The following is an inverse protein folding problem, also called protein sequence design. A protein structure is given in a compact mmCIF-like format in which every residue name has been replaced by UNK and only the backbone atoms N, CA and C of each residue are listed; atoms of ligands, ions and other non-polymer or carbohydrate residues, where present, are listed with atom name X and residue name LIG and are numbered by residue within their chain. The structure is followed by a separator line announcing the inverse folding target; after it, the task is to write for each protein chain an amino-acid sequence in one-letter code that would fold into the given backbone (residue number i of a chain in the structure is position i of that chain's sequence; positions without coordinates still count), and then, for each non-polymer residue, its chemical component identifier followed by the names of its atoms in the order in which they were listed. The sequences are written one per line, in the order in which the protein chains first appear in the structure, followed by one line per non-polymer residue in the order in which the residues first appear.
data_IF_392673267818
#
_entry.id   IF_392673267818
#
_cell.length_a   1.000
_cell.length_b   1.000
_cell.length_c   1.000
_cell.angle_alpha   90.00
_cell.angle_beta   90.00
_cell.angle_gamma   90.00
#
_symmetry.space_group_name_H-M   'P 1'
#
loop_
_entity.id
_entity.type
_entity.pdbx_description
1 polymer ?
#
# COMPACT_ATOMS: atom_id res chain seq x y z
N UNK A 1 -7.05 16.33 1.14
CA UNK A 1 -6.24 15.33 0.51
C UNK A 1 -6.45 16.38 -1.12
N UNK A 2 -5.22 17.03 -2.16
CA UNK A 2 -5.43 17.10 -3.33
C UNK A 2 -5.48 16.26 -4.30
N UNK A 3 -6.78 16.06 -5.09
CA UNK A 3 -6.27 15.11 -5.91
C UNK A 3 -5.05 14.26 -6.90
N UNK A 4 -4.21 15.28 -6.54
CA UNK A 4 -3.00 14.72 -7.69
C UNK A 4 -2.41 13.83 -6.54
N UNK A 5 -2.68 14.21 -5.40
CA UNK A 5 -2.12 13.07 -4.27
C UNK A 5 -2.78 11.89 -3.98
N UNK A 6 -4.40 11.77 -4.10
CA UNK A 6 -4.76 10.56 -4.44
C UNK A 6 -4.44 9.71 -5.51
N UNK A 7 -4.30 10.78 -6.64
CA UNK A 7 -3.65 9.77 -7.91
C UNK A 7 -2.13 8.86 -7.36
N UNK A 8 -1.52 9.70 -6.69
CA UNK A 8 -0.09 9.29 -6.41
C UNK A 8 -0.18 7.95 -5.52
N UNK A 9 -1.53 8.04 -4.12
CA UNK A 9 -1.84 7.50 -3.10
C UNK A 9 -2.08 5.85 -4.22
N UNK A 10 -2.88 6.10 -5.35
CA UNK A 10 -3.22 4.84 -6.18
C UNK A 10 -2.19 4.12 -6.81
N UNK A 11 -1.16 4.84 -7.26
CA UNK A 11 0.08 4.46 -7.84
C UNK A 11 0.79 3.94 -6.94
N UNK A 12 1.30 3.90 -5.66
CA UNK A 12 2.38 3.75 -4.91
C UNK A 12 1.55 2.36 -4.30
N UNK A 13 -0.22 2.61 -3.79
CA UNK A 13 -0.55 1.35 -3.47
C UNK A 13 -0.46 -0.04 -4.67
N UNK A 14 -0.69 0.24 -5.75
CA UNK A 14 -0.35 -0.43 -6.69
C UNK A 14 0.99 -1.36 -7.22
N UNK A 15 1.88 -0.50 -7.07
CA UNK A 15 3.03 -0.82 -7.61
C UNK A 15 3.67 -1.54 -6.15
N UNK A 16 3.23 -1.04 -4.57
CA UNK A 16 2.98 -2.24 -3.74
C UNK A 16 2.58 -3.53 -3.72
N UNK A 17 1.09 -3.75 -4.41
CA UNK A 17 0.96 -4.83 -4.97
C UNK A 17 1.61 -5.64 -5.17
N UNK A 18 1.69 -4.64 -7.13
CA UNK A 18 2.34 -5.54 -7.56
C UNK A 18 3.73 -6.18 -7.36
N UNK A 19 4.64 -5.08 -6.15
CA UNK A 19 5.73 -6.05 -5.70
C UNK A 19 6.10 -7.07 -4.60
N UNK A 20 4.48 -7.51 -4.16
CA UNK A 20 4.28 -8.10 -3.27
C UNK A 20 3.69 -9.46 -3.70
N UNK A 21 2.65 -9.08 -4.80
CA UNK A 21 1.94 -10.54 -5.40
C UNK A 21 3.23 -11.19 -6.37
N UNK A 22 4.88 -10.64 -6.74
CA UNK A 22 5.28 -11.83 -7.34
C UNK A 22 5.90 -12.71 -6.05
N UNK A 23 5.95 -12.40 -4.88
CA UNK A 23 6.12 -13.44 -3.58
C UNK A 23 5.33 -14.03 -2.82
N UNK A 24 5.97 -15.10 -2.46
CA UNK A 24 5.13 -16.30 -1.56
C UNK A 24 4.44 -15.48 -0.24
N UNK A 25 2.65 -15.30 -0.73
CA UNK A 25 2.46 -13.68 0.44
C UNK A 25 1.54 -14.59 1.47
N UNK A 26 2.00 -16.09 1.62
CA UNK A 26 0.98 -16.58 2.60
C UNK A 26 1.25 -16.02 4.29
N UNK A 27 2.43 -15.27 4.44
CA UNK A 27 2.04 -14.43 5.92
C UNK A 27 1.35 -13.39 5.89
N UNK A 28 0.72 -12.75 4.62
CA UNK A 28 0.22 -11.16 4.38
C UNK A 28 -0.58 -11.90 3.42
N UNK A 29 -1.64 -12.56 3.76
CA UNK A 29 -2.88 -13.01 3.09
C UNK A 29 -3.54 -12.09 3.24
N UNK A 30 -4.27 -11.57 3.92
CA UNK A 30 -4.96 -10.52 4.61
C UNK A 30 -5.04 -9.19 4.48
N UNK A 31 -3.54 -8.75 4.54
CA UNK A 31 -2.93 -7.54 3.87
C UNK A 31 -3.05 -7.15 2.30
N UNK A 32 -2.70 -8.69 1.61
CA UNK A 32 -2.94 -8.53 0.03
C UNK A 32 -4.36 -8.23 -0.12
N UNK A 33 -5.49 -8.83 0.52
CA UNK A 33 -6.27 -8.66 0.11
C UNK A 33 -7.53 -7.18 0.86
N UNK A 34 -6.88 -6.30 1.57
CA UNK A 34 -7.05 -5.18 1.91
C UNK A 34 -6.47 -4.46 0.86
N UNK A 35 -5.53 -4.43 0.45
CA UNK A 35 -4.56 -4.03 -0.47
C UNK A 35 -5.23 -3.48 -1.65
N UNK A 36 -5.74 -4.49 -2.49
CA UNK A 36 -6.16 -4.64 -3.28
C UNK A 36 -8.01 -4.00 -3.44
N UNK A 37 -8.37 -4.25 -1.92
CA UNK A 37 -9.79 -3.66 -1.53
C UNK A 37 -9.41 -1.98 -1.97
N UNK A 38 -8.64 -1.47 -0.97
CA UNK A 38 -8.60 -0.13 -1.04
C UNK A 38 -7.92 0.40 -2.44
N UNK A 39 -7.41 -0.01 -3.19
CA UNK A 39 -7.08 -0.20 -4.62
C UNK A 39 -8.18 0.37 -5.04
N UNK A 40 -8.97 -0.72 -5.39
CA UNK A 40 -10.11 -0.60 -5.69
C UNK A 40 -11.65 0.41 -5.73
N UNK A 41 -11.44 0.88 -4.70
CA UNK A 41 -12.09 1.76 -3.87
C UNK A 41 -11.47 2.89 -3.80
N UNK A 42 -10.39 3.59 -4.20
CA UNK A 42 -9.73 4.56 -4.44
C UNK A 42 -9.65 5.51 -5.85
N UNK A 43 -9.60 3.84 -7.05
CA UNK A 43 -9.64 4.22 -8.01
C UNK A 43 -10.95 4.25 -8.70
N UNK A 44 -12.14 3.69 -7.73
CA UNK A 44 -13.46 4.14 -8.16
C UNK A 44 -13.57 5.65 -8.06
N UNK A 45 -13.32 6.04 -6.88
CA UNK A 45 -13.46 7.72 -6.34
C UNK A 45 -12.96 8.49 -7.42
N UNK A 46 -11.70 8.46 -7.85
CA UNK A 46 -10.90 8.98 -8.54
C UNK A 46 -11.56 9.16 -10.21
N UNK A 47 -11.79 7.96 -10.80
CA UNK A 47 -12.25 7.81 -11.75
C UNK A 47 -13.76 8.16 -12.08
N UNK A 48 -14.43 8.14 -11.28
CA UNK A 48 -16.09 8.98 -11.18
C UNK A 48 -16.01 10.50 -10.97
N UNK A 49 -14.87 10.89 -10.20
CA UNK A 49 -14.47 12.40 -10.27
C UNK A 49 -15.30 12.75 -9.23
N UNK A 50 -15.36 11.13 -7.90
CA UNK A 50 -16.67 12.06 -6.60
C UNK A 50 -16.22 12.81 -5.84
N UNK A 51 -17.23 13.61 -5.80
CA UNK A 51 -17.51 15.02 -5.29
C UNK A 51 -16.90 14.57 -3.18
N UNK A 52 -17.30 13.51 -3.25
CA UNK A 52 -16.78 12.74 -1.87
C UNK A 52 -15.32 12.39 -1.83
N UNK A 53 -14.22 12.92 -2.39
CA UNK A 53 -13.31 12.16 -2.47
C UNK A 53 -12.11 12.37 -1.65
N UNK A 54 -12.47 13.23 -0.12
CA UNK A 54 -12.09 13.28 0.92
C UNK A 54 -12.11 12.36 1.79
N UNK A 55 -13.88 12.13 2.27
CA UNK A 55 -14.33 11.23 3.07
C UNK A 55 -14.00 9.58 2.52
N UNK A 56 -13.80 9.55 1.43
CA UNK A 56 -12.96 8.47 1.01
C UNK A 56 -11.71 8.37 1.52
N UNK A 57 -10.69 9.20 1.32
CA UNK A 57 -9.51 9.19 1.57
C UNK A 57 -8.98 8.86 3.20
N UNK A 58 -10.23 9.81 4.33
CA UNK A 58 -10.62 9.12 5.11
C UNK A 58 -10.87 7.71 5.70
N UNK A 59 -11.49 6.92 4.86
CA UNK A 59 -12.00 6.01 5.14
C UNK A 59 -10.70 5.02 4.44
N UNK A 60 -9.80 5.55 3.33
CA UNK A 60 -8.72 4.41 3.15
C UNK A 60 -7.95 4.48 4.27
N UNK A 61 -7.42 5.85 4.71
CA UNK A 61 -5.98 5.95 5.86
C UNK A 61 -6.95 4.94 6.60
N UNK A 62 -7.81 4.71 7.49
CA UNK A 62 -7.94 3.78 8.76
C UNK A 62 -7.98 2.52 7.94
N UNK A 63 -8.72 2.10 7.06
CA UNK A 63 -7.94 0.82 6.29
C UNK A 63 -6.70 0.63 6.35
N UNK A 64 -5.57 1.54 5.71
CA UNK A 64 -4.35 1.35 5.63
C UNK A 64 -4.19 0.99 6.89
N UNK A 65 -4.36 1.34 8.07
CA UNK A 65 -3.70 1.14 9.39
C UNK A 65 -4.11 0.07 9.80
N UNK A 66 -4.65 -0.86 9.28
CA UNK A 66 -4.63 -2.42 9.35
C UNK A 66 -3.47 -3.27 8.35
N UNK A 67 -2.69 -2.35 8.08
CA UNK A 67 -1.21 -3.13 7.16
C UNK A 67 -0.46 -2.92 8.25
N UNK A 68 -0.64 -1.90 9.30
CA UNK A 68 0.52 -2.15 10.04
C UNK A 68 0.27 -2.34 11.73
N UNK A 69 0.09 -3.64 11.74
CA UNK A 69 -0.65 -3.91 13.25
C UNK A 69 0.86 -4.14 14.08
N UNK A 70 0.72 -3.83 15.69
CA UNK A 70 2.33 -4.10 16.40
C UNK A 70 2.84 -5.29 15.90
N UNK A 71 2.30 -6.37 15.33
CA UNK A 71 3.41 -7.30 14.79
C UNK A 71 2.49 -8.14 13.74
N UNK A 72 3.13 -8.20 12.94
CA UNK A 72 2.98 -9.34 11.46
C UNK A 72 2.54 -7.81 10.31
N UNK A 73 2.00 -8.23 9.61
CA UNK A 73 1.38 -7.22 8.50
C UNK A 73 2.46 -6.53 7.70
N UNK A 74 2.99 -5.59 7.39
CA UNK A 74 4.00 -4.82 6.61
C UNK A 74 4.95 -4.66 7.34
N UNK A 75 4.69 -4.44 8.98
CA UNK A 75 5.39 -4.02 9.95
C UNK A 75 7.14 -4.89 9.73
N UNK A 76 6.30 -6.74 9.40
CA UNK A 76 7.56 -7.27 9.99
C UNK A 76 7.71 -7.96 8.71
N UNK A 77 7.01 -8.04 7.38
CA UNK A 77 7.38 -8.70 6.20
C UNK A 77 8.54 -8.05 5.41
N UNK A 78 9.21 -9.08 4.93
CA UNK A 78 10.27 -9.20 4.16
C UNK A 78 10.58 -9.79 3.19
N UNK A 79 10.90 -9.68 2.34
CA UNK A 79 11.17 -10.01 0.68
C UNK A 79 12.66 -10.92 1.10
N UNK A 80 12.37 -12.21 0.79
CA UNK A 80 13.69 -12.91 0.83
C UNK A 80 14.01 -13.38 -0.73
N UNK A 81 15.34 -12.99 -0.59
CA UNK A 81 16.06 -13.71 -1.94
C UNK A 81 17.12 -14.15 -2.04
N UNK A 82 17.94 -15.10 -2.60
CA UNK A 82 18.99 -15.53 -1.98
C UNK A 82 20.60 -14.54 -2.39
N UNK A 83 20.23 -13.83 -2.93
CA UNK A 83 21.57 -12.58 -3.23
C UNK A 83 21.36 -11.79 -2.01
N UNK A 84 22.10 -11.25 -1.38
CA UNK A 84 22.20 -10.50 -0.31
C UNK A 84 21.96 -8.77 -1.56
N UNK A 85 22.71 -8.36 -2.35
CA UNK A 85 22.46 -7.12 -3.21
C UNK A 85 20.90 -7.13 -3.37
N UNK A 86 20.53 -8.16 -4.17
CA UNK A 86 19.19 -8.24 -5.14
C UNK A 86 18.22 -7.95 -3.20
N UNK A 87 18.39 -8.95 -2.69
CA UNK A 87 17.52 -8.95 -1.37
C UNK A 87 17.39 -7.74 -0.60
N UNK A 88 18.66 -6.84 -0.28
CA UNK A 88 18.55 -5.41 0.28
C UNK A 88 17.98 -4.51 -0.89
N UNK A 89 18.04 -4.27 -2.25
CA UNK A 89 17.41 -3.50 -3.09
C UNK A 89 15.79 -3.74 -3.56
N UNK A 90 15.48 -5.23 -3.07
CA UNK A 90 14.01 -5.07 -3.45
C UNK A 90 13.48 -4.83 -1.98
N UNK A 91 14.02 -5.13 -0.70
CA UNK A 91 13.57 -4.21 0.33
C UNK A 91 13.64 -2.48 0.72
N UNK A 92 14.51 -2.34 0.56
CA UNK A 92 14.70 -0.61 -0.14
C UNK A 92 13.72 -0.20 -0.81
N UNK A 93 13.22 -0.94 -2.06
CA UNK A 93 12.14 -0.55 -2.68
C UNK A 93 10.83 -0.57 -2.12
N UNK A 94 10.70 -1.91 -1.42
CA UNK A 94 9.34 -1.93 -0.46
C UNK A 94 9.26 -1.07 0.31
N UNK A 95 10.45 -0.84 1.38
CA UNK A 95 10.24 0.62 2.21
C UNK A 95 10.27 1.95 1.91
N UNK A 96 10.55 2.02 0.76
CA UNK A 96 10.37 3.21 -0.21
C UNK A 96 8.71 3.88 -0.47
N UNK A 97 7.81 2.38 -0.79
CA UNK A 97 6.33 2.64 -0.97
C UNK A 97 5.84 2.70 0.47
N UNK A 98 5.83 1.94 1.46
CA UNK A 98 5.35 1.82 2.93
C UNK A 98 5.40 3.68 3.27
N UNK A 99 6.32 3.73 3.20
CA UNK A 99 6.74 5.30 3.86
C UNK A 99 6.51 6.52 2.92
N UNK A 100 6.23 6.25 1.40
CA UNK A 100 5.72 7.04 0.60
C UNK A 100 4.34 7.35 0.61
N UNK A 101 3.83 6.05 0.91
CA UNK A 101 2.25 5.14 1.30
C UNK A 101 1.74 6.21 2.72
N UNK A 102 2.72 5.82 3.61
CA UNK A 102 2.75 6.79 5.46
C UNK A 102 2.36 8.40 4.91
N UNK A 103 3.16 8.85 4.37
CA UNK A 103 3.58 10.02 4.17
C UNK A 103 2.04 10.87 3.46
N UNK A 104 1.82 10.22 2.54
CA UNK A 104 0.73 10.18 1.78
C UNK A 104 -0.87 10.51 2.39
N UNK A 105 -1.25 9.32 3.19
CA UNK A 105 -1.81 9.12 4.42
C UNK A 105 -1.73 9.77 5.88
N UNK A 106 -0.64 10.73 5.55
CA UNK A 106 -0.42 11.15 7.28
C UNK A 106 -0.66 10.79 8.10
N UNK A 107 0.10 9.01 8.26
CA UNK A 107 0.17 7.77 9.11
C UNK A 107 1.21 8.04 9.98
#
# INVERSE_FOLDING_TARGET
MKKNSAIELLEVLDDLYKLLKSEDTSEITYVMKELKHVITILDKAISLKDNNLDNVLIEIREMCKSFFPPHGGLSDYFIWRDDFSERKRVNEIYESYKNRMWFLLEL
#
